data_IF_526835376618
#
_entry.id   IF_526835376618
#
_cell.length_a   1.000
_cell.length_b   1.000
_cell.length_c   1.000
_cell.angle_alpha   90.00
_cell.angle_beta   90.00
_cell.angle_gamma   90.00
#
_symmetry.space_group_name_H-M   'P 1'
#
loop_
_entity.id
_entity.type
_entity.pdbx_description
1 polymer ?
#
# COMPACT_ATOMS: atom_id res chain seq x y z
N UNK A 1 -30.58 15.82 -33.34
CA UNK A 1 -31.33 15.06 -32.90
C UNK A 1 -30.92 14.88 -30.89
N UNK A 2 -29.98 15.95 -30.41
CA UNK A 2 -28.89 16.06 -29.32
C UNK A 2 -29.25 16.86 -28.23
N UNK A 3 -30.48 17.77 -28.49
CA UNK A 3 -30.51 19.26 -27.60
C UNK A 3 -31.71 19.10 -27.42
N UNK A 4 -32.93 17.78 -27.56
CA UNK A 4 -33.78 18.13 -27.09
C UNK A 4 -33.91 17.30 -25.10
N UNK A 5 -32.92 16.50 -24.91
CA UNK A 5 -33.32 15.81 -23.64
C UNK A 5 -31.96 16.70 -22.78
N UNK A 6 -31.88 17.91 -22.80
CA UNK A 6 -30.96 18.73 -21.70
C UNK A 6 -32.24 19.44 -21.10
N UNK A 7 -33.35 19.90 -21.11
CA UNK A 7 -34.64 20.64 -20.81
C UNK A 7 -35.47 19.88 -19.86
N UNK A 8 -35.24 18.70 -19.98
CA UNK A 8 -36.17 17.95 -19.15
C UNK A 8 -35.60 17.29 -17.52
N UNK A 9 -33.98 17.10 -17.68
CA UNK A 9 -33.82 17.82 -16.06
C UNK A 9 -33.20 18.75 -15.38
N UNK A 10 -34.11 20.18 -15.84
CA UNK A 10 -34.36 21.41 -14.96
C UNK A 10 -35.69 21.01 -14.12
N UNK A 11 -36.28 20.64 -14.57
CA UNK A 11 -38.12 20.42 -13.94
C UNK A 11 -38.17 19.28 -13.28
N UNK A 12 -37.20 18.44 -12.68
CA UNK A 12 -37.62 17.36 -12.00
C UNK A 12 -36.87 17.55 -10.67
N UNK A 13 -35.91 18.68 -10.30
CA UNK A 13 -35.42 19.03 -9.00
C UNK A 13 -36.27 19.68 -8.23
N UNK A 14 -37.65 20.82 -8.80
CA UNK A 14 -38.05 21.46 -7.81
C UNK A 14 -38.49 20.80 -6.99
N UNK A 15 -38.50 21.19 -5.16
CA UNK A 15 -39.47 21.72 -4.23
C UNK A 15 -38.65 20.88 -3.00
N UNK A 16 -38.76 21.18 -1.80
CA UNK A 16 -38.74 22.58 -0.99
C UNK A 16 -37.65 22.51 -0.18
N UNK A 17 -36.30 22.71 -0.26
CA UNK A 17 -35.40 23.48 1.24
C UNK A 17 -35.14 24.80 1.11
N UNK A 18 -36.32 25.47 1.25
CA UNK A 18 -35.67 26.94 1.54
C UNK A 18 -34.49 27.32 2.53
N UNK A 19 -33.11 27.66 2.02
CA UNK A 19 -32.30 28.63 2.39
C UNK A 19 -31.60 29.25 1.93
N UNK A 20 -31.82 30.79 1.77
CA UNK A 20 -31.34 31.64 0.66
C UNK A 20 -29.77 31.57 0.94
N UNK A 21 -28.87 31.56 0.32
CA UNK A 21 -27.28 33.05 -0.20
C UNK A 21 -26.91 32.34 -0.96
N UNK A 22 -26.93 33.58 -1.81
CA UNK A 22 -25.89 33.90 -2.96
C UNK A 22 -24.84 32.87 -3.25
N UNK A 23 -25.24 32.26 -5.02
CA UNK A 23 -24.39 31.90 -5.87
C UNK A 23 -23.85 33.32 -6.78
N UNK A 24 -22.77 33.48 -6.40
CA UNK A 24 -21.75 34.17 -7.39
C UNK A 24 -21.28 33.45 -8.23
N UNK A 25 -21.59 33.62 -9.73
CA UNK A 25 -21.27 32.64 -10.68
C UNK A 25 -19.78 33.12 -10.97
N UNK A 26 -18.62 33.06 -10.75
CA UNK A 26 -17.55 32.96 -11.47
C UNK A 26 -16.44 32.06 -11.84
N UNK A 27 -16.52 32.24 -13.18
CA UNK A 27 -15.57 31.52 -14.38
C UNK A 27 -14.17 30.78 -13.49
N UNK A 28 -14.06 29.15 -14.01
CA UNK A 28 -12.71 28.84 -14.95
C UNK A 28 -13.44 27.58 -15.43
N UNK A 29 -14.02 27.73 -16.44
CA UNK A 29 -14.42 27.18 -17.62
C UNK A 29 -12.50 27.12 -18.43
N UNK A 30 -12.22 26.32 -17.94
CA UNK A 30 -10.73 26.05 -18.87
C UNK A 30 -9.62 25.27 -18.02
N UNK A 31 -10.12 23.70 -18.08
CA UNK A 31 -8.83 22.78 -18.13
C UNK A 31 -9.30 21.44 -18.24
N UNK A 32 -10.73 21.04 -18.67
CA UNK A 32 -11.67 19.52 -18.84
C UNK A 32 -11.42 19.71 -20.87
N UNK A 33 -10.75 20.20 -21.75
CA UNK A 33 -11.32 19.75 -22.93
C UNK A 33 -9.84 18.30 -23.49
N UNK A 34 -10.59 17.40 -23.46
CA UNK A 34 -9.84 15.97 -23.43
C UNK A 34 -11.28 15.10 -23.71
N UNK A 35 -12.36 14.94 -24.48
CA UNK A 35 -13.60 14.20 -24.43
C UNK A 35 -14.53 14.00 -23.28
N UNK A 36 -15.38 15.12 -22.78
CA UNK A 36 -16.54 15.66 -21.96
C UNK A 36 -17.43 14.29 -22.23
N UNK A 37 -17.47 14.00 -23.29
CA UNK A 37 -18.86 12.76 -23.66
C UNK A 37 -18.16 11.82 -22.98
N UNK A 38 -17.20 11.20 -22.76
CA UNK A 38 -17.06 9.98 -22.16
C UNK A 38 -17.10 9.99 -20.39
N UNK A 39 -16.69 11.29 -20.00
CA UNK A 39 -16.21 11.37 -18.52
C UNK A 39 -17.82 11.34 -17.81
N UNK A 40 -18.81 12.15 -19.28
CA UNK A 40 -20.72 12.51 -18.65
C UNK A 40 -21.45 11.31 -18.90
N UNK A 41 -21.09 10.54 -19.47
CA UNK A 41 -21.62 9.35 -19.79
C UNK A 41 -21.21 8.25 -19.01
N UNK A 42 -19.74 8.23 -18.55
CA UNK A 42 -19.50 6.75 -17.16
C UNK A 42 -19.88 7.76 -15.87
N UNK A 43 -20.05 9.15 -15.71
CA UNK A 43 -20.63 9.76 -14.28
C UNK A 43 -22.20 9.25 -14.64
N UNK A 44 -22.58 9.80 -16.07
CA UNK A 44 -24.55 9.19 -16.27
C UNK A 44 -24.64 7.57 -15.44
N UNK A 45 -23.73 7.14 -16.33
CA UNK A 45 -23.72 5.72 -16.32
C UNK A 45 -23.85 5.18 -14.45
N UNK A 46 -22.64 5.86 -13.86
CA UNK A 46 -22.65 5.45 -12.52
C UNK A 46 -23.69 6.13 -12.00
N UNK A 47 -24.23 7.37 -11.97
CA UNK A 47 -25.33 7.97 -11.66
C UNK A 47 -26.94 7.15 -11.38
N UNK A 48 -26.73 6.91 -12.70
CA UNK A 48 -28.29 5.90 -13.34
C UNK A 48 -28.34 4.90 -12.79
N UNK A 49 -27.06 4.41 -12.50
CA UNK A 49 -27.31 2.58 -11.63
C UNK A 49 -26.84 2.79 -9.89
N UNK A 50 -26.84 3.72 -9.36
CA UNK A 50 -27.35 4.29 -8.50
C UNK A 50 -28.93 4.53 -8.25
N UNK A 51 -29.31 4.63 -9.41
CA UNK A 51 -30.94 4.65 -9.91
C UNK A 51 -31.68 3.62 -9.96
N UNK A 52 -31.14 2.58 -10.96
CA UNK A 52 -31.87 1.15 -10.91
C UNK A 52 -30.97 0.01 -12.05
N UNK A 53 -29.59 0.40 -12.41
CA UNK A 53 -29.11 -1.20 -12.83
C UNK A 53 -27.57 -1.44 -12.90
N UNK A 54 -26.72 -1.20 -12.25
CA UNK A 54 -25.05 -1.69 -12.84
C UNK A 54 -24.87 -2.00 -13.58
N UNK A 55 -24.76 -2.15 -14.73
CA UNK A 55 -24.74 -2.40 -16.25
C UNK A 55 -23.03 -3.60 -16.51
N UNK A 56 -23.20 -4.41 -16.96
CA UNK A 56 -21.68 -4.98 -17.10
C UNK A 56 -20.49 -4.64 -17.89
N UNK A 57 -20.54 -3.57 -18.33
CA UNK A 57 -19.48 -2.20 -19.22
C UNK A 57 -19.15 -1.27 -18.22
N UNK A 58 -19.53 -1.66 -16.90
CA UNK A 58 -19.56 -0.63 -15.81
C UNK A 58 -18.31 -1.34 -15.13
N UNK A 59 -17.97 -2.30 -15.14
CA UNK A 59 -16.77 -3.53 -14.87
C UNK A 59 -15.26 -3.31 -15.63
N UNK A 60 -16.04 -3.01 -17.06
CA UNK A 60 -14.56 -3.44 -18.29
C UNK A 60 -14.14 -1.84 -18.06
N UNK A 61 -13.99 -0.50 -17.02
CA UNK A 61 -13.57 0.74 -17.12
C UNK A 61 -11.86 0.50 -16.56
N UNK A 62 -11.45 1.38 -17.39
CA UNK A 62 -9.86 1.13 -17.18
C UNK A 62 -9.61 2.05 -15.53
N UNK A 63 -8.35 1.24 -15.48
CA UNK A 63 -7.57 1.91 -13.88
C UNK A 63 -7.77 3.65 -13.90
N UNK A 64 -7.13 4.18 -15.00
CA UNK A 64 -7.52 5.32 -15.04
C UNK A 64 -9.11 6.26 -14.57
N UNK A 65 -10.14 5.46 -15.75
CA UNK A 65 -11.19 5.97 -15.10
C UNK A 65 -11.82 5.80 -13.25
N UNK A 66 -11.23 4.89 -12.60
CA UNK A 66 -11.09 4.72 -11.29
C UNK A 66 -11.52 5.78 -10.42
N UNK A 67 -9.79 6.61 -11.21
CA UNK A 67 -9.13 7.63 -10.39
C UNK A 67 -10.18 8.94 -10.28
N UNK A 68 -10.83 9.01 -11.53
CA UNK A 68 -12.20 9.89 -11.99
C UNK A 68 -13.13 9.87 -11.59
N UNK A 69 -13.61 8.58 -10.95
CA UNK A 69 -15.11 8.08 -10.37
C UNK A 69 -14.50 8.73 -8.89
N UNK A 70 -13.26 8.83 -8.18
CA UNK A 70 -13.12 9.06 -7.05
C UNK A 70 -13.20 10.60 -6.95
N UNK A 71 -13.05 11.19 -8.28
CA UNK A 71 -12.60 12.56 -8.29
C UNK A 71 -14.50 12.74 -8.25
N UNK A 72 -15.02 12.00 -8.91
CA UNK A 72 -16.31 13.06 -8.89
C UNK A 72 -17.37 12.97 -7.72
N UNK A 73 -16.82 11.78 -6.94
CA UNK A 73 -17.27 10.94 -5.62
C UNK A 73 -16.75 12.43 -4.58
N UNK A 74 -15.68 12.73 -5.00
CA UNK A 74 -15.19 14.01 -4.29
C UNK A 74 -16.21 15.24 -4.49
N UNK A 75 -15.90 15.45 -5.82
CA UNK A 75 -16.76 16.71 -6.23
C UNK A 75 -18.78 16.41 -5.78
N UNK A 76 -19.00 15.75 -6.18
CA UNK A 76 -20.24 15.69 -5.97
C UNK A 76 -20.91 14.84 -4.38
N UNK A 77 -20.10 14.86 -3.92
CA UNK A 77 -20.34 14.36 -2.01
C UNK A 77 -21.04 13.17 -1.83
N UNK A 78 -20.68 12.25 -2.97
CA UNK A 78 -21.60 10.68 -2.89
C UNK A 78 -20.33 10.01 -2.07
N UNK A 79 -21.44 8.92 -0.96
CA UNK A 79 -21.07 8.29 -0.23
C UNK A 79 -20.43 7.03 -1.31
N UNK A 80 -19.31 6.47 -1.08
CA UNK A 80 -18.37 5.72 -1.87
C UNK A 80 -19.05 4.01 -0.89
N UNK A 81 -19.13 4.24 0.47
CA UNK A 81 -19.83 2.92 0.91
C UNK A 81 -20.44 2.09 -0.12
N UNK A 82 -21.52 2.75 -1.01
CA UNK A 82 -22.29 2.52 -2.25
C UNK A 82 -21.78 2.13 -3.18
N UNK A 83 -20.36 2.02 -3.35
CA UNK A 83 -19.76 1.22 -4.71
C UNK A 83 -18.57 0.34 -4.34
N UNK A 84 -18.49 0.13 -2.90
CA UNK A 84 -17.35 -0.75 -2.43
C UNK A 84 -17.86 -2.38 -3.13
N UNK A 85 -19.06 -2.91 -3.29
CA UNK A 85 -19.93 -3.93 -3.76
C UNK A 85 -18.82 -3.94 -5.39
N UNK A 86 -19.54 -2.93 -6.04
CA UNK A 86 -18.63 -2.58 -7.27
C UNK A 86 -17.37 -2.55 -7.64
N UNK A 87 -16.86 -1.85 -6.90
CA UNK A 87 -15.08 -1.64 -6.82
C UNK A 87 -14.63 -3.03 -6.43
N UNK A 88 -14.96 -3.76 -5.47
CA UNK A 88 -14.69 -5.51 -5.27
C UNK A 88 -14.94 -6.33 -6.82
N UNK A 89 -16.22 -6.50 -7.38
CA UNK A 89 -16.17 -6.73 -8.57
C UNK A 89 -15.65 -6.52 -9.67
N UNK A 90 -15.13 -5.07 -9.89
CA UNK A 90 -14.15 -4.72 -10.87
C UNK A 90 -12.93 -5.17 -10.60
N UNK A 91 -12.37 -5.16 -8.91
CA UNK A 91 -10.93 -5.82 -9.09
C UNK A 91 -11.19 -7.58 -9.47
N UNK A 92 -11.93 -8.34 -8.53
CA UNK A 92 -12.15 -9.69 -9.37
C UNK A 92 -12.01 -10.00 -10.83
N UNK A 93 -12.56 -8.89 -11.43
CA UNK A 93 -12.22 -9.33 -13.11
C UNK A 93 -11.50 -8.62 -14.01
N UNK A 94 -10.97 -8.26 -13.58
CA UNK A 94 -9.95 -7.04 -13.92
C UNK A 94 -8.18 -7.07 -13.52
N UNK A 95 -8.01 -7.37 -12.41
CA UNK A 95 -6.76 -7.68 -11.49
C UNK A 95 -6.12 -8.77 -10.94
N UNK A 96 -5.43 -9.66 -11.95
CA UNK A 96 -4.82 -11.08 -11.71
C UNK A 96 -3.53 -11.11 -10.75
N UNK A 97 -3.03 -11.53 -10.19
CA UNK A 97 -1.71 -11.46 -9.15
C UNK A 97 -0.27 -11.22 -10.43
N UNK A 98 -0.14 -11.57 -11.11
CA UNK A 98 0.76 -11.67 -12.63
C UNK A 98 0.25 -9.37 -12.87
N UNK A 99 -0.74 -8.98 -12.72
CA UNK A 99 -0.72 -7.78 -13.10
C UNK A 99 0.16 -6.68 -12.38
N UNK A 100 0.25 -7.07 -10.75
CA UNK A 100 1.01 -6.04 -10.40
C UNK A 100 2.64 -5.56 -10.72
N UNK A 101 2.97 -6.52 -11.52
CA UNK A 101 4.17 -6.74 -11.96
C UNK A 101 4.35 -6.18 -13.52
N UNK A 102 3.55 -5.60 -14.05
CA UNK A 102 3.31 -5.10 -15.16
C UNK A 102 3.95 -3.77 -15.11
N UNK A 103 4.44 -3.35 -16.21
CA UNK A 103 4.75 -2.24 -16.25
C UNK A 103 6.25 -1.97 -15.10
N UNK A 104 6.60 -2.58 -14.86
CA UNK A 104 7.99 -2.37 -13.82
C UNK A 104 7.36 -2.17 -12.14
N UNK A 105 5.80 -2.51 -12.25
CA UNK A 105 5.10 -2.34 -11.16
C UNK A 105 4.24 -0.99 -10.97
N UNK A 106 4.59 -0.03 -12.02
CA UNK A 106 3.65 1.08 -12.17
C UNK A 106 2.28 0.65 -11.82
N UNK A 107 1.45 -0.70 -12.12
CA UNK A 107 0.30 -0.84 -12.06
C UNK A 107 -0.25 -1.21 -10.66
N UNK A 108 0.70 -1.54 -10.02
CA UNK A 108 0.90 -1.46 -8.25
C UNK A 108 0.23 -0.01 -7.39
N UNK A 109 1.11 0.55 -8.15
CA UNK A 109 1.27 2.13 -7.99
C UNK A 109 0.38 2.86 -8.40
N UNK A 110 -0.54 2.51 -9.18
CA UNK A 110 -1.86 3.39 -9.64
C UNK A 110 -2.98 2.49 -9.08
N UNK A 111 -2.93 1.14 -8.24
CA UNK A 111 -3.91 0.95 -7.36
C UNK A 111 -4.02 1.12 -6.36
N UNK A 112 -3.36 1.22 -5.50
CA UNK A 112 -2.71 2.04 -4.60
C UNK A 112 -3.73 3.22 -3.35
N UNK A 113 -4.15 3.92 -4.55
CA UNK A 113 -5.25 5.14 -4.13
C UNK A 113 -6.67 4.45 -4.66
N UNK A 114 -7.05 4.21 -5.43
CA UNK A 114 -8.19 3.36 -5.07
C UNK A 114 -8.73 2.13 -4.44
N UNK A 115 -7.61 1.14 -4.31
CA UNK A 115 -7.97 0.43 -2.72
C UNK A 115 -7.58 0.96 -1.66
N UNK A 116 -6.75 2.13 -1.35
CA UNK A 116 -7.33 3.16 -0.18
C UNK A 116 -8.54 3.94 -0.33
N UNK A 117 -9.16 4.65 -1.38
CA UNK A 117 -10.29 5.16 -1.67
C UNK A 117 -11.75 4.36 -1.08
N UNK A 118 -11.92 3.31 -2.33
CA UNK A 118 -12.98 2.55 -1.98
C UNK A 118 -12.65 1.44 -0.58
N UNK A 119 -12.04 1.26 0.28
CA UNK A 119 -11.89 0.70 1.50
C UNK A 119 -11.13 -0.76 1.44
N UNK A 120 -10.90 -1.09 0.03
CA UNK A 120 -10.84 -2.67 -0.29
C UNK A 120 -9.43 -3.20 0.32
N UNK A 121 -10.04 -3.71 1.49
CA UNK A 121 -8.84 -3.68 2.17
C UNK A 121 -7.65 -4.92 1.75
N UNK A 122 -8.48 -6.56 1.15
CA UNK A 122 -7.72 -7.23 0.58
C UNK A 122 -6.56 -6.95 -0.99
N UNK A 123 -7.24 -6.08 -1.48
CA UNK A 123 -6.03 -5.61 -2.42
C UNK A 123 -5.63 -4.37 -2.05
N UNK A 124 -5.36 -4.05 -0.80
CA UNK A 124 -4.51 -2.95 -0.05
C UNK A 124 -3.20 -3.41 -0.08
N UNK A 125 -3.59 -4.95 1.21
CA UNK A 125 -3.03 -5.65 1.79
C UNK A 125 -1.92 -6.04 0.43
N UNK A 126 -2.68 -7.03 -0.39
CA UNK A 126 -1.57 -7.38 -1.74
C UNK A 126 -0.90 -6.44 -2.05
N UNK A 127 -1.32 -5.01 -2.53
CA UNK A 127 -0.36 -4.06 -3.38
C UNK A 127 0.28 -3.95 -2.80
N UNK A 128 0.35 -3.54 -1.39
CA UNK A 128 1.58 -2.82 -0.27
C UNK A 128 2.50 -4.05 0.01
N UNK A 129 2.04 -5.39 0.39
CA UNK A 129 3.08 -6.12 0.06
C UNK A 129 4.05 -6.44 -0.90
N UNK A 130 3.16 -6.60 -2.36
CA UNK A 130 3.98 -6.49 -3.06
C UNK A 130 4.74 -5.00 -3.24
N UNK A 131 4.67 -4.46 -3.22
CA UNK A 131 5.34 -2.73 -3.73
C UNK A 131 6.55 -3.31 -2.86
N UNK A 132 6.74 -3.44 -1.59
CA UNK A 132 7.90 -3.54 -0.33
C UNK A 132 8.60 -4.27 -0.81
N UNK A 133 8.42 -6.06 -1.03
CA UNK A 133 9.23 -6.71 -1.36
C UNK A 133 9.91 -6.47 -3.32
N UNK A 134 8.96 -6.32 -3.95
CA UNK A 134 9.35 -6.08 -5.57
C UNK A 134 9.95 -5.34 -6.01
N UNK A 135 9.78 -3.96 -5.80
CA UNK A 135 10.41 -3.16 -6.19
C UNK A 135 11.67 -2.76 -6.30
N UNK A 136 12.53 -2.42 -7.04
CA UNK A 136 13.82 -1.81 -6.88
C UNK A 136 14.54 -0.87 -6.66
N UNK A 137 13.44 0.35 -6.69
CA UNK A 137 13.78 1.43 -6.27
C UNK A 137 12.52 2.22 -5.63
N UNK A 138 12.82 3.77 -4.89
CA UNK A 138 11.71 4.18 -3.85
C UNK A 138 10.84 4.33 -4.74
N UNK A 139 9.87 3.34 -3.99
CA UNK A 139 7.61 3.37 -3.92
C UNK A 139 7.63 4.72 -3.74
N UNK A 140 6.56 5.32 -4.98
CA UNK A 140 6.34 6.17 -5.35
C UNK A 140 4.82 6.48 -5.43
N UNK A 141 3.84 6.61 -5.63
CA UNK A 141 2.33 6.38 -6.35
C UNK A 141 2.43 6.79 -7.61
N UNK A 142 1.57 6.33 -8.01
CA UNK A 142 1.61 6.62 -9.89
C UNK A 142 0.21 6.97 -9.90
N UNK A 143 -0.18 8.42 -10.35
CA UNK A 143 -1.59 8.77 -10.58
C UNK A 143 -1.25 8.90 -12.04
N UNK A 144 -2.18 8.39 -12.71
CA UNK A 144 -2.50 8.10 -14.53
C UNK A 144 -3.20 8.71 -15.15
N UNK A 145 -3.93 9.85 -14.39
CA UNK A 145 -4.33 11.07 -14.82
C UNK A 145 -3.60 12.49 -14.79
N UNK A 146 -4.19 13.47 -15.52
CA UNK A 146 -3.61 14.62 -15.47
C UNK A 146 -4.31 15.68 -13.66
N UNK A 147 -4.96 15.29 -12.97
CA UNK A 147 -5.38 15.71 -12.09
C UNK A 147 -4.30 15.64 -10.54
N UNK A 148 -3.52 15.63 -10.70
CA UNK A 148 -2.13 16.03 -9.63
C UNK A 148 -2.44 16.55 -8.54
N UNK A 149 -3.64 16.47 -7.99
CA UNK A 149 -4.33 17.15 -6.60
C UNK A 149 -5.14 15.87 -6.39
N UNK A 150 -5.26 14.86 -6.69
CA UNK A 150 -6.10 13.64 -6.10
C UNK A 150 -4.77 12.67 -6.14
N UNK A 151 -4.14 12.22 -4.63
CA UNK A 151 -2.96 11.78 -4.49
C UNK A 151 -3.02 10.68 -2.94
N UNK A 152 -2.85 9.58 -2.78
CA UNK A 152 -2.83 9.34 -1.22
C UNK A 152 -1.93 10.11 -0.36
N UNK A 153 -2.56 9.56 1.16
CA UNK A 153 -1.81 10.89 1.89
C UNK A 153 -0.08 10.35 2.30
N UNK A 154 0.74 11.48 2.26
CA UNK A 154 2.19 11.22 2.30
C UNK A 154 2.70 10.25 2.61
N UNK A 155 2.10 10.09 3.76
CA UNK A 155 2.58 9.21 5.09
C UNK A 155 2.21 7.74 4.63
N UNK A 156 1.34 7.06 3.72
CA UNK A 156 1.40 6.00 3.24
C UNK A 156 2.57 5.62 2.50
N UNK A 157 2.83 6.15 1.66
CA UNK A 157 4.27 6.51 0.81
C UNK A 157 5.56 6.19 1.58
N UNK A 158 5.54 7.32 2.88
CA UNK A 158 6.54 6.71 3.75
C UNK A 158 6.57 5.68 4.35
N UNK A 159 5.64 4.98 4.90
CA UNK A 159 5.63 3.84 5.93
C UNK A 159 5.90 2.53 4.76
N UNK A 160 5.43 2.84 3.32
CA UNK A 160 6.38 1.61 2.49
C UNK A 160 7.44 2.02 2.59
N UNK A 161 8.39 2.87 2.02
CA UNK A 161 9.91 2.72 2.10
C UNK A 161 10.34 3.12 3.28
N UNK A 162 9.81 3.10 4.53
CA UNK A 162 10.48 2.67 5.91
C UNK A 162 10.14 1.33 6.22
N UNK A 163 9.19 0.55 5.97
CA UNK A 163 9.10 -0.85 5.79
C UNK A 163 9.55 -1.46 4.86
N UNK A 164 10.24 -0.97 3.54
CA UNK A 164 11.28 -1.48 2.47
C UNK A 164 12.87 -1.10 3.08
N UNK A 165 13.14 -0.05 3.87
CA UNK A 165 13.84 0.26 4.48
C UNK A 165 14.47 -0.54 5.73
N UNK A 166 13.63 -1.18 6.50
CA UNK A 166 13.76 -2.16 7.78
C UNK A 166 14.45 -3.48 7.11
N UNK A 167 13.39 -3.86 5.54
CA UNK A 167 14.03 -4.96 5.14
C UNK A 167 15.19 -5.14 4.96
N UNK A 168 15.92 -4.03 4.80
CA UNK A 168 17.34 -4.25 4.00
C UNK A 168 18.09 -4.57 5.51
N UNK A 169 18.04 -3.70 6.93
CA UNK A 169 18.13 -3.78 8.56
C UNK A 169 18.16 -5.22 8.53
N UNK A 170 17.12 -6.07 7.91
CA UNK A 170 16.95 -7.28 8.38
C UNK A 170 17.91 -8.28 8.18
N UNK A 171 17.95 -7.58 6.51
CA UNK A 171 18.84 -8.73 5.81
C UNK A 171 20.50 -8.38 6.47
N UNK A 172 20.58 -7.53 6.33
CA UNK A 172 22.46 -7.28 6.90
C UNK A 172 22.26 -7.59 8.19
N UNK A 173 21.31 -7.74 9.70
CA UNK A 173 21.47 -7.99 10.52
C UNK A 173 22.01 -9.91 10.38
N UNK A 174 20.72 -10.56 9.75
CA UNK A 174 20.82 -11.66 9.57
C UNK A 174 22.12 -12.22 8.59
N UNK A 175 22.36 -11.87 7.87
CA UNK A 175 23.43 -12.53 7.09
C UNK A 175 24.81 -12.05 7.38
N UNK A 176 25.12 -10.60 8.22
CA UNK A 176 26.08 -10.02 8.83
C UNK A 176 26.72 -10.56 10.37
N UNK A 177 25.41 -11.00 11.03
CA UNK A 177 25.94 -11.27 12.47
C UNK A 177 26.62 -12.63 12.92
N UNK A 178 26.26 -13.58 11.68
CA UNK A 178 27.17 -14.39 12.03
C UNK A 178 28.70 -14.37 11.87
N UNK A 179 29.41 -13.63 11.25
CA UNK A 179 30.43 -13.07 11.40
C UNK A 179 31.32 -12.62 12.29
N UNK A 180 30.66 -11.89 13.09
CA UNK A 180 31.13 -10.85 14.53
C UNK A 180 31.96 -12.19 15.15
N UNK A 181 31.15 -13.23 15.54
CA UNK A 181 31.88 -14.43 16.52
C UNK A 181 33.21 -14.61 15.97
N UNK A 182 33.49 -15.11 14.70
CA UNK A 182 34.97 -15.55 14.13
C UNK A 182 36.00 -14.43 14.39
N UNK A 183 35.12 -12.96 13.90
CA UNK A 183 35.97 -11.60 13.97
C UNK A 183 36.32 -11.12 15.41
N UNK A 184 35.38 -11.59 16.74
CA UNK A 184 35.99 -10.83 17.89
C UNK A 184 36.43 -12.30 18.70
N UNK A 185 36.55 -13.15 18.69
CA UNK A 185 36.88 -14.25 19.30
C UNK A 185 37.36 -15.90 19.03
N UNK A 186 37.70 -15.80 17.64
CA UNK A 186 38.19 -16.96 16.94
C UNK A 186 39.64 -16.32 16.87
N UNK A 187 40.71 -17.22 17.84
CA UNK A 187 42.13 -17.34 17.58
C UNK A 187 42.71 -18.09 16.50
N UNK A 188 41.97 -18.84 16.17
CA UNK A 188 42.75 -19.74 14.87
C UNK A 188 42.87 -18.86 13.52
N UNK A 189 43.93 -19.60 12.87
CA UNK A 189 44.01 -19.38 11.65
C UNK A 189 42.94 -19.80 10.67
N UNK A 190 41.91 -20.52 10.71
CA UNK A 190 41.01 -20.94 10.02
C UNK A 190 39.78 -20.10 9.44
N UNK A 191 39.83 -18.74 10.43
CA UNK A 191 38.76 -17.45 10.55
C UNK A 191 39.04 -16.75 8.95
N UNK A 192 39.97 -16.82 9.03
CA UNK A 192 40.41 -15.71 7.47
C UNK A 192 39.74 -17.02 6.23
N UNK A 193 39.95 -17.42 6.48
CA UNK A 193 39.54 -18.74 5.19
C UNK A 193 38.03 -18.52 5.30
N UNK A 194 37.75 -19.09 6.16
CA UNK A 194 36.29 -19.01 6.87
C UNK A 194 35.46 -17.70 6.24
N UNK A 195 35.59 -16.98 6.65
CA UNK A 195 35.02 -15.42 6.23
C UNK A 195 35.20 -15.05 4.82
N UNK A 196 36.46 -15.80 4.26
CA UNK A 196 36.94 -15.30 3.17
C UNK A 196 35.44 -16.22 2.22
N UNK A 197 35.49 -17.12 1.94
CA UNK A 197 34.75 -18.55 1.27
C UNK A 197 33.03 -18.14 1.98
N UNK A 198 33.02 -17.64 3.08
CA UNK A 198 31.43 -17.41 2.95
C UNK A 198 31.18 -15.61 2.28
N UNK A 199 31.86 -14.78 1.94
CA UNK A 199 31.95 -14.05 1.53
C UNK A 199 32.11 -13.44 -0.13
N UNK A 200 32.47 -14.61 -0.49
CA UNK A 200 32.97 -15.21 -1.60
C UNK A 200 31.74 -16.08 -2.30
N UNK A 201 30.59 -16.46 -1.32
CA UNK A 201 29.23 -16.82 -1.29
C UNK A 201 28.75 -16.00 -2.05
N UNK A 202 28.59 -15.19 -0.79
CA UNK A 202 27.41 -14.10 -1.10
C UNK A 202 27.76 -13.07 -2.49
N UNK A 203 28.97 -12.91 -2.82
CA UNK A 203 29.26 -11.91 -4.03
C UNK A 203 29.00 -13.10 -5.28
N UNK A 204 29.16 -14.38 -5.59
CA UNK A 204 28.98 -15.06 -6.40
C UNK A 204 27.30 -15.44 -6.13
N UNK A 205 26.55 -15.45 -5.22
CA UNK A 205 24.93 -15.02 -5.54
C UNK A 205 24.64 -13.95 -5.68
N UNK A 206 25.52 -12.47 -6.18
CA UNK A 206 25.15 -11.41 -6.54
C UNK A 206 24.58 -10.90 -5.25
N UNK A 207 24.74 -10.84 -3.81
CA UNK A 207 23.88 -10.22 -2.74
C UNK A 207 24.97 -9.53 -1.87
N UNK A 208 26.17 -9.65 -2.47
CA UNK A 208 27.03 -8.97 -1.81
C UNK A 208 28.13 -7.25 -2.89
N UNK A 209 27.82 -6.32 -2.61
CA UNK A 209 27.61 -5.57 -0.86
C UNK A 209 26.50 -5.48 -1.02
N UNK A 210 25.43 -5.56 -0.18
CA UNK A 210 24.53 -5.45 0.41
C UNK A 210 23.70 -4.20 0.06
N UNK A 211 24.78 -2.89 0.04
CA UNK A 211 24.09 -1.64 0.29
C UNK A 211 24.03 -1.49 -1.37
N UNK A 212 24.92 -1.78 -2.12
CA UNK A 212 25.08 -1.33 -3.75
C UNK A 212 23.27 -2.44 -4.17
N UNK A 213 23.67 -4.05 -3.68
CA UNK A 213 22.80 -4.71 -4.42
C UNK A 213 21.48 -4.03 -4.19
N UNK A 214 21.19 -3.72 -3.18
CA UNK A 214 19.12 -3.64 -2.76
C UNK A 214 19.01 -1.99 -3.15
N UNK A 215 19.79 -1.10 -3.76
CA UNK A 215 19.25 -0.07 -4.57
C UNK A 215 18.89 -0.29 -6.03
N UNK A 216 19.15 -1.62 -6.39
CA UNK A 216 19.06 -2.07 -7.89
C UNK A 216 18.11 -3.42 -8.11
N UNK A 217 17.96 -3.96 -6.40
CA UNK A 217 17.34 -5.55 -6.76
C UNK A 217 16.42 -5.38 -5.77
N UNK A 218 15.51 -5.93 -5.91
CA UNK A 218 14.25 -5.93 -5.27
C UNK A 218 14.43 -7.29 -3.67
N UNK A 219 13.84 -7.11 -2.92
CA UNK A 219 14.06 -8.11 -1.82
C UNK A 219 13.80 -9.29 -2.28
N UNK A 220 12.79 -9.38 -2.91
CA UNK A 220 12.32 -10.77 -3.59
C UNK A 220 13.23 -11.67 -4.20
N UNK A 221 14.33 -10.94 -5.09
CA UNK A 221 15.45 -11.44 -5.88
C UNK A 221 16.07 -11.25 -5.12
N UNK A 222 16.72 -10.83 -4.16
CA UNK A 222 17.42 -11.07 -3.14
C UNK A 222 17.79 -12.08 -2.59
N UNK A 223 16.72 -12.52 -1.89
CA UNK A 223 16.10 -13.44 -1.11
C UNK A 223 16.19 -14.83 -2.35
N UNK A 224 15.58 -14.89 -3.34
CA UNK A 224 15.56 -15.85 -4.08
C UNK A 224 17.14 -16.32 -4.76
N UNK A 225 18.04 -15.16 -4.53
CA UNK A 225 19.63 -15.68 -4.59
C UNK A 225 20.19 -16.04 -3.58
N UNK A 226 19.66 -15.80 -2.61
CA UNK A 226 20.45 -16.74 -1.59
C UNK A 226 19.48 -18.01 -1.08
N UNK A 227 19.02 -18.64 -1.93
CA UNK A 227 18.09 -19.71 -1.85
C UNK A 227 19.58 -20.63 -2.80
N UNK A 228 20.44 -19.80 -3.50
CA UNK A 228 20.54 -20.77 -4.71
C UNK A 228 22.33 -20.72 -4.03
N UNK A 229 22.40 -20.31 -2.94
CA UNK A 229 23.99 -20.49 -2.34
C UNK A 229 23.69 -21.78 -1.90
N UNK A 230 25.06 -22.39 -2.84
CA UNK A 230 25.47 -24.12 -2.40
C UNK A 230 26.56 -24.35 -1.31
N UNK A 231 27.34 -23.34 -1.01
CA UNK A 231 28.20 -23.18 -0.02
C UNK A 231 27.47 -24.04 1.70
N UNK A 232 28.14 -24.57 2.38
CA UNK A 232 27.63 -25.02 3.60
C UNK A 232 28.53 -24.25 4.61
N UNK A 233 30.02 -24.39 4.49
CA UNK A 233 30.57 -23.95 5.54
C UNK A 233 32.23 -24.48 5.16
N UNK A 234 32.69 -24.09 5.65
CA UNK A 234 34.60 -24.46 5.51
C UNK A 234 35.10 -25.48 6.28
N UNK A 235 34.69 -26.81 5.80
CA UNK A 235 34.97 -28.08 6.37
C UNK A 235 35.67 -28.28 8.08
N UNK A 236 37.06 -27.53 7.80
CA UNK A 236 38.36 -27.50 8.48
C UNK A 236 37.88 -26.73 9.22
N UNK A 237 37.14 -26.17 9.01
CA UNK A 237 37.00 -24.73 10.36
C UNK A 237 36.85 -25.44 11.88
N UNK A 238 37.27 -24.63 12.88
CA UNK A 238 36.87 -24.87 14.19
C UNK A 238 35.75 -24.58 14.62
N UNK A 239 34.93 -25.10 15.81
CA UNK A 239 33.56 -24.53 16.15
C UNK A 239 33.71 -22.89 16.27
N UNK A 240 34.53 -22.28 16.69
CA UNK A 240 34.45 -21.04 17.40
C UNK A 240 34.54 -19.97 15.93
N UNK A 241 34.90 -20.63 15.04
CA UNK A 241 35.26 -19.62 13.46
C UNK A 241 34.24 -20.07 12.80
N UNK A 242 33.27 -21.45 12.83
CA UNK A 242 32.33 -22.23 11.77
C UNK A 242 31.10 -20.98 11.88
N UNK A 243 30.99 -20.66 10.40
CA UNK A 243 29.67 -20.14 9.95
C UNK A 243 29.13 -21.76 9.12
N UNK A 244 27.78 -21.72 9.73
CA UNK A 244 26.76 -22.60 8.57
C UNK A 244 26.22 -21.61 7.75
N UNK A 245 26.63 -21.55 6.80
CA UNK A 245 26.19 -21.13 5.81
C UNK A 245 24.71 -20.85 5.31
N UNK A 246 24.29 -22.58 5.41
CA UNK A 246 22.95 -23.07 4.75
C UNK A 246 22.08 -22.42 5.78
N UNK A 247 22.26 -23.20 7.22
CA UNK A 247 21.52 -22.16 7.99
C UNK A 247 21.07 -20.72 8.28
N UNK A 248 22.09 -19.96 8.27
CA UNK A 248 22.19 -18.36 8.42
C UNK A 248 21.30 -17.97 7.05
N UNK A 249 21.28 -18.60 5.71
CA UNK A 249 20.39 -18.50 4.21
C UNK A 249 19.10 -18.71 4.82
N UNK A 250 18.67 -20.05 5.12
CA UNK A 250 16.98 -20.62 5.79
C UNK A 250 16.73 -19.53 6.78
N UNK A 251 17.23 -19.25 7.54
CA UNK A 251 16.85 -18.00 8.35
C UNK A 251 16.79 -17.03 8.04
N UNK A 252 17.33 -16.11 6.81
CA UNK A 252 17.59 -15.10 6.42
C UNK A 252 16.61 -15.18 5.96
N UNK A 253 16.04 -15.54 4.82
CA UNK A 253 15.05 -15.84 3.89
C UNK A 253 13.42 -15.96 4.75
N UNK A 254 13.59 -16.85 5.71
CA UNK A 254 12.36 -17.09 6.32
C UNK A 254 11.85 -15.58 7.34
N UNK A 255 13.11 -15.36 7.64
CA UNK A 255 12.62 -14.41 8.73
C UNK A 255 12.29 -12.79 8.01
N UNK A 256 13.31 -12.63 6.92
CA UNK A 256 12.50 -11.35 6.06
C UNK A 256 11.55 -11.43 5.26
N UNK A 257 11.22 -12.76 4.18
CA UNK A 257 10.23 -12.98 3.79
C UNK A 257 8.93 -12.99 4.60
N UNK A 258 8.91 -13.41 5.79
CA UNK A 258 7.63 -13.29 6.80
C UNK A 258 7.72 -11.64 7.76
N UNK A 259 8.37 -11.04 7.41
CA UNK A 259 8.79 -10.34 8.39
C UNK A 259 7.68 -8.92 8.62
N UNK A 260 7.44 -8.45 6.90
CA UNK A 260 6.34 -7.15 7.20
C UNK A 260 4.93 -8.04 5.58
N UNK A 261 3.92 -8.13 6.54
CA UNK A 261 3.17 -8.57 5.80
C UNK A 261 2.68 -7.65 4.54
N UNK A 262 2.21 -6.40 5.20
CA UNK A 262 1.65 -5.67 4.28
C UNK A 262 1.26 -4.10 5.21
N UNK A 263 0.64 -3.37 4.74
CA UNK A 263 0.04 -1.73 5.78
C UNK A 263 -1.66 -2.25 5.93
N UNK A 264 -1.63 -2.33 6.66
CA UNK A 264 -3.17 -2.43 7.46
C UNK A 264 -4.42 -0.88 7.24
N UNK A 265 -5.34 -1.08 6.55
CA UNK A 265 -5.93 -0.21 6.37
C UNK A 265 -6.80 0.18 8.12
N UNK A 266 -6.90 -0.89 8.61
CA UNK A 266 -7.99 -0.46 10.01
C UNK A 266 -6.68 -0.34 11.15
N UNK A 267 -5.78 -0.42 11.22
CA UNK A 267 -4.62 0.17 12.06
C UNK A 267 -4.51 1.50 11.49
N UNK A 268 -4.31 1.84 10.19
CA UNK A 268 -4.09 2.87 9.83
C UNK A 268 -5.10 4.26 10.24
N UNK A 269 -6.67 3.41 10.18
CA UNK A 269 -7.93 4.28 10.32
C UNK A 269 -8.09 4.90 12.02
N UNK A 270 -7.69 3.40 12.67
CA UNK A 270 -7.56 3.63 13.90
C UNK A 270 -6.17 4.90 14.88
N UNK A 271 -5.16 4.83 14.08
CA UNK A 271 -3.90 5.63 14.64
C UNK A 271 -4.12 7.11 13.76
N UNK A 272 -5.59 7.57 13.07
CA UNK A 272 -5.40 8.79 12.39
C UNK A 272 -5.91 9.84 13.87
N UNK A 273 -5.86 10.94 13.23
CA UNK A 273 -6.63 11.93 13.89
C UNK A 273 -8.06 11.71 14.52
N UNK A 274 -8.62 11.37 13.71
CA UNK A 274 -10.41 10.91 13.69
C UNK A 274 -10.52 9.84 14.06
N UNK A 275 -9.67 8.83 14.55
CA UNK A 275 -9.82 7.51 14.78
C UNK A 275 -10.73 7.13 16.55
N UNK A 276 -11.42 6.25 16.39
CA UNK A 276 -12.35 6.12 17.65
C UNK A 276 -11.57 6.18 18.82
N UNK A 277 -10.48 6.69 19.04
CA UNK A 277 -9.66 7.10 20.02
C UNK A 277 -8.56 8.34 19.92
N UNK A 278 -9.02 9.40 20.00
CA UNK A 278 -7.63 10.43 20.10
C UNK A 278 -6.96 10.44 20.74
N UNK A 279 -5.96 9.45 20.27
CA UNK A 279 -4.29 9.25 20.70
C UNK A 279 -3.56 8.00 20.04
N UNK A 280 -2.27 8.44 20.24
CA UNK A 280 -1.50 7.08 20.00
C UNK A 280 -1.65 6.34 21.31
N UNK A 281 -2.38 6.59 22.25
CA UNK A 281 -2.31 5.64 23.41
C UNK A 281 -3.10 4.19 22.60
N UNK A 282 -4.07 4.43 21.72
CA UNK A 282 -4.47 2.86 21.05
C UNK A 282 -3.17 2.37 20.49
N UNK A 283 -1.94 2.94 20.16
CA UNK A 283 -0.89 2.57 19.53
C UNK A 283 -0.03 2.09 20.67
N UNK A 284 0.12 2.85 21.81
CA UNK A 284 0.84 2.36 23.46
C UNK A 284 0.30 1.50 23.61
N UNK A 285 -1.03 1.33 23.94
CA UNK A 285 -1.94 -0.10 24.58
C UNK A 285 -1.38 -1.39 23.95
N UNK A 286 -1.64 -1.11 22.43
CA UNK A 286 -1.21 -2.29 21.63
C UNK A 286 0.20 -2.79 21.83
N UNK A 287 0.78 -2.20 21.90
CA UNK A 287 2.42 -2.34 22.52
C UNK A 287 3.14 -2.64 23.45
N UNK A 288 1.84 -2.55 24.62
CA UNK A 288 1.90 -3.11 25.72
C UNK A 288 1.44 -4.14 26.11
N UNK A 289 0.57 -4.85 25.57
CA UNK A 289 -0.30 -6.29 25.49
C UNK A 289 0.55 -6.95 24.41
N UNK A 290 1.25 -6.52 23.52
CA UNK A 290 1.87 -7.13 22.24
C UNK A 290 0.87 -8.07 21.61
N UNK A 291 -0.17 -7.76 21.55
CA UNK A 291 -1.38 -8.57 20.93
C UNK A 291 -1.91 -7.53 19.18
N UNK A 292 -1.03 -7.73 18.18
CA UNK A 292 -1.02 -6.73 17.42
C UNK A 292 -2.21 -6.68 16.43
N UNK A 293 -2.70 -7.30 16.27
CA UNK A 293 -3.36 -8.31 15.53
C UNK A 293 -5.08 -8.21 16.48
N UNK A 294 -5.30 -7.93 17.56
CA UNK A 294 -6.48 -7.96 18.26
C UNK A 294 -7.58 -7.34 17.45
N UNK A 295 -7.85 -6.43 16.96
CA UNK A 295 -8.90 -5.46 16.59
C UNK A 295 -8.73 -5.49 14.85
N UNK A 296 -8.11 -6.23 14.37
CA UNK A 296 -7.92 -6.84 12.72
C UNK A 296 -8.17 -8.42 12.71
N UNK A 297 -8.34 -8.89 13.33
CA UNK A 297 -8.68 -10.51 13.46
C UNK A 297 -10.36 -10.62 12.77
N UNK A 298 -11.04 -9.72 13.29
CA UNK A 298 -12.56 -9.59 13.04
C UNK A 298 -12.71 -9.26 11.22
N UNK A 299 -11.37 -8.86 10.81
CA UNK A 299 -11.71 -8.97 9.22
C UNK A 299 -11.31 -9.82 8.75
N UNK A 300 -10.73 -10.81 9.08
CA UNK A 300 -10.00 -11.79 8.85
C UNK A 300 -8.33 -11.89 8.50
N UNK A 301 -8.15 -10.57 9.03
CA UNK A 301 -6.65 -10.13 9.16
C UNK A 301 -5.90 -10.82 10.31
N UNK A 302 -4.39 -11.03 9.91
CA UNK A 302 -3.40 -11.45 10.80
C UNK A 302 -2.07 -10.54 10.30
N UNK A 303 -1.35 -9.91 11.12
CA UNK A 303 -0.09 -9.68 9.94
C UNK A 303 0.89 -9.09 10.95
N UNK A 304 0.63 -8.98 12.13
CA UNK A 304 1.54 -9.19 13.50
C UNK A 304 2.58 -7.39 13.49
N UNK A 305 3.72 -7.83 14.48
CA UNK A 305 4.00 -6.24 15.10
C UNK A 305 4.59 -5.29 13.79
N UNK A 306 4.96 -5.70 12.71
CA UNK A 306 5.87 -5.17 11.65
C UNK A 306 4.63 -4.94 10.96
N UNK A 307 3.86 -5.00 10.40
CA UNK A 307 2.52 -4.20 9.82
C UNK A 307 1.50 -3.45 10.75
N UNK A 308 1.33 -3.73 12.03
CA UNK A 308 0.87 -2.65 12.98
C UNK A 308 2.09 -1.90 12.75
N UNK A 309 3.07 -1.75 13.32
CA UNK A 309 4.48 -0.26 13.28
C UNK A 309 3.79 0.39 12.06
N UNK A 310 4.06 -0.22 10.89
CA UNK A 310 4.52 0.82 9.60
C UNK A 310 3.00 0.98 9.48
N UNK A 311 1.83 1.08 10.03
CA UNK A 311 0.63 1.12 9.29
C UNK A 311 0.17 2.15 10.58
N UNK A 312 0.88 2.54 11.54
CA UNK A 312 0.74 3.90 12.36
C UNK A 312 0.68 5.44 11.62
N UNK A 313 -0.24 6.10 11.75
CA UNK A 313 -0.33 7.30 11.11
C UNK A 313 -0.27 8.64 11.74
N UNK A 314 -0.11 8.07 13.49
CA UNK A 314 -0.04 9.31 14.43
C UNK A 314 -1.33 10.22 14.38
N UNK A 315 -0.89 10.94 16.03
CA UNK A 315 -2.22 11.74 15.91
C UNK A 315 -1.62 13.26 15.96
N UNK A 316 -0.39 13.83 15.37
CA UNK A 316 0.48 14.98 15.23
C UNK A 316 -0.38 15.35 13.87
N UNK A 317 -0.45 16.24 13.66
CA UNK A 317 -1.18 17.57 12.54
C UNK A 317 -0.16 18.01 11.81
N UNK A 318 0.34 17.12 11.27
CA UNK A 318 1.53 17.32 10.13
C UNK A 318 0.51 17.36 8.71
N UNK A 319 -1.15 18.15 9.08
CA UNK A 319 -2.12 18.32 7.93
C UNK A 319 -1.80 18.97 7.29
N UNK A 320 -1.72 18.77 5.55
CA UNK A 320 -2.04 19.13 4.65
C UNK A 320 -3.58 19.56 4.88
N UNK A 321 -4.07 21.13 4.64
CA UNK A 321 -5.09 20.94 4.74
C UNK A 321 -6.50 20.32 4.05
N UNK A 322 -5.80 19.63 2.48
CA UNK A 322 -6.59 18.38 2.22
C UNK A 322 -6.36 17.12 2.90
N UNK A 323 -5.74 16.62 3.55
CA UNK A 323 -5.88 15.47 4.16
C UNK A 323 -6.45 15.66 5.91
N UNK A 324 -6.89 16.82 6.37
CA UNK A 324 -7.81 17.60 7.04
C UNK A 324 -9.40 17.25 6.26
N UNK A 325 -9.42 17.26 5.18
CA UNK A 325 -10.63 17.31 4.54
C UNK A 325 -11.45 16.24 3.78
N UNK A 326 -10.45 14.70 3.20
CA UNK A 326 -10.34 13.74 3.23
C UNK A 326 -10.77 13.13 4.23
N UNK A 327 -10.34 13.49 5.47
CA UNK A 327 -10.61 12.90 7.36
C UNK A 327 -11.68 13.41 7.36
N UNK A 328 -13.02 14.04 7.04
CA UNK A 328 -13.46 14.69 7.27
C UNK A 328 -15.21 14.29 6.64
N UNK A 329 -14.67 13.67 5.90
CA UNK A 329 -15.77 13.03 4.68
C UNK A 329 -16.07 11.74 5.07
N UNK A 330 -14.65 11.24 5.00
CA UNK A 330 -14.04 9.75 5.25
C UNK A 330 -15.16 9.02 6.58
N UNK A 331 -15.50 9.55 7.36
CA UNK A 331 -15.70 8.68 8.91
C UNK A 331 -17.28 9.49 9.64
N UNK A 332 -18.44 10.69 8.31
CA UNK A 332 -19.28 10.69 8.75
C UNK A 332 -20.51 9.84 8.57
N UNK A 333 -19.68 8.09 8.10
CA UNK A 333 -20.98 7.02 8.06
C UNK A 333 -20.77 6.15 9.06
N UNK A 334 -19.70 6.73 9.62
CA UNK A 334 -19.87 5.17 10.83
C UNK A 334 -20.61 5.68 11.95
N UNK A 335 -21.48 6.07 12.56
CA UNK A 335 -22.61 5.73 12.88
C UNK A 335 -23.57 5.09 12.62
N UNK A 336 -24.23 3.72 12.94
CA UNK A 336 -24.76 3.21 12.32
C UNK A 336 -24.69 1.73 12.09
N UNK A 337 -24.45 0.76 12.79
CA UNK A 337 -24.52 -0.66 13.41
C UNK A 337 -24.78 -0.43 14.92
N UNK A 338 -26.26 -0.76 15.29
CA UNK A 338 -26.66 -1.55 16.45
C UNK A 338 -26.35 -2.72 16.67
N UNK A 339 -25.63 -3.52 17.58
CA UNK A 339 -25.53 -4.66 17.74
C UNK A 339 -24.27 -5.73 16.99
#
# INVERSE_FOLDING_TARGET
MLLSWMDVLVSTLTSPFSCRTHICFIRNTDCLIGHPSRFIAGLRDILRQMHESMTDVSYDIPRSMLWSVIVAGDKYSFKFDLLTGWFEEWYNRNERDEDLARDEGKSAQELLFPFWAFEHIKGFLRVTRWLVYNRTSHIVESNPTKLKHIHLPSRVIQQLNSARGRLKAVLHDQLWQPIERPLTSGPCNCKEKTLFEYQKAMLKAKVWPLERTFAHTSVSEILFRLTQITYEGEPDSCDDSRIDCRQVVQKTVRETGKYFDSLCLRCMYKTTATGPRRSDDDYWTHHQHRDWDETCRGYGIRHGQATWYYSYMGSTPHKDAREAWYEKRRFESSFFYPY
#
